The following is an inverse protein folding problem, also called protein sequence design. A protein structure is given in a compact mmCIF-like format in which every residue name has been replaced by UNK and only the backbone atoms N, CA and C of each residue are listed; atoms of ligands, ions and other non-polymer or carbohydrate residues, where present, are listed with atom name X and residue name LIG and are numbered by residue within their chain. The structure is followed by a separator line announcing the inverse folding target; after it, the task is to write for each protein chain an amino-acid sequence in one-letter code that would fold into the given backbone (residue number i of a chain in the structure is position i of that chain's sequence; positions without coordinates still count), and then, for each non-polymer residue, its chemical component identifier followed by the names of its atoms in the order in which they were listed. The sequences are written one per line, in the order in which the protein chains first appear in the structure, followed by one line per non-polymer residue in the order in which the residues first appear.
data_IF_719760976810
#
_entry.id   IF_719760976810
#
_cell.length_a   1.000
_cell.length_b   1.000
_cell.length_c   1.000
_cell.angle_alpha   90.00
_cell.angle_beta   90.00
_cell.angle_gamma   90.00
#
_symmetry.space_group_name_H-M   'P 1'
#
loop_
_entity.id
_entity.type
_entity.pdbx_description
1 polymer ?
#
# COMPACT_ATOMS: atom_id res chain seq x y z
N UNK A 1 -11.13 0.37 6.26
CA UNK A 1 -10.20 1.31 5.33
C UNK A 1 -9.32 2.21 6.16
N UNK A 2 -8.08 2.32 5.49
CA UNK A 2 -7.01 3.46 6.10
C UNK A 2 -7.65 4.60 6.28
N UNK A 3 -6.96 5.07 7.04
CA UNK A 3 -7.73 6.86 7.15
C UNK A 3 -6.11 7.47 6.62
N UNK A 4 -6.47 8.29 6.39
CA UNK A 4 -5.59 9.42 5.16
C UNK A 4 -5.25 10.72 6.05
N UNK A 5 -4.02 10.70 6.98
CA UNK A 5 -3.96 11.89 6.90
C UNK A 5 -3.29 13.35 6.27
N UNK A 6 -4.03 14.07 5.94
CA UNK A 6 -3.54 15.01 4.70
C UNK A 6 -2.94 16.66 5.03
N UNK A 7 -1.66 16.76 5.02
CA UNK A 7 -1.12 17.99 5.88
C UNK A 7 -0.47 19.11 4.46
N UNK A 8 -0.87 20.28 4.87
CA UNK A 8 -0.50 21.26 3.98
C UNK A 8 0.90 21.57 3.66
N UNK A 9 1.68 21.90 2.56
CA UNK A 9 2.50 22.23 2.84
C UNK A 9 2.79 23.42 2.25
N UNK A 10 3.36 24.34 3.18
CA UNK A 10 3.36 25.79 3.07
C UNK A 10 4.45 26.20 2.41
N UNK A 11 5.05 26.58 0.83
CA UNK A 11 5.96 27.03 0.67
C UNK A 11 6.33 27.84 0.13
N UNK A 12 7.05 29.39 0.97
CA UNK A 12 7.34 30.40 0.94
C UNK A 12 6.73 31.73 1.74
N UNK A 13 7.33 32.55 2.12
CA UNK A 13 6.79 33.76 2.20
C UNK A 13 6.10 34.98 1.39
N UNK A 14 5.12 35.52 1.58
CA UNK A 14 4.75 36.36 0.24
C UNK A 14 5.42 37.71 -0.05
N UNK A 15 5.38 36.96 -1.41
CA UNK A 15 6.24 37.44 -2.81
C UNK A 15 7.44 37.06 -3.61
N UNK A 16 7.63 35.58 -3.12
CA UNK A 16 7.96 35.41 -3.55
C UNK A 16 7.91 33.46 -4.45
N UNK A 17 8.62 33.21 -5.27
CA UNK A 17 8.39 32.26 -6.67
C UNK A 17 7.83 31.36 -5.65
N UNK A 18 6.55 30.63 -6.49
CA UNK A 18 5.80 29.92 -6.05
C UNK A 18 5.99 28.38 -6.59
N UNK A 19 6.74 27.33 -4.65
CA UNK A 19 7.39 26.66 -4.84
C UNK A 19 7.41 25.37 -5.96
N UNK A 20 7.87 24.29 -6.67
CA UNK A 20 7.48 23.39 -7.90
C UNK A 20 7.51 21.96 -6.49
N UNK A 21 6.37 21.26 -6.77
CA UNK A 21 5.98 20.34 -5.81
C UNK A 21 4.51 20.09 -5.65
N UNK A 22 4.01 18.63 -5.03
CA UNK A 22 2.74 18.74 -4.64
C UNK A 22 2.38 19.74 -2.88
N UNK A 23 1.42 20.04 -2.86
CA UNK A 23 1.54 21.07 -2.11
C UNK A 23 0.42 20.39 -0.63
N UNK A 24 0.46 19.11 -0.87
CA UNK A 24 0.08 18.24 0.32
C UNK A 24 0.72 17.02 0.68
N UNK A 25 1.22 16.58 1.56
CA UNK A 25 1.62 15.61 2.16
C UNK A 25 0.66 14.41 2.85
N UNK A 26 0.62 13.06 2.26
CA UNK A 26 -0.32 12.52 2.62
C UNK A 26 0.39 11.20 3.57
N UNK A 27 -0.34 10.97 4.64
CA UNK A 27 -0.12 9.77 5.59
C UNK A 27 -1.22 8.90 5.78
N UNK A 28 -0.66 7.54 6.29
CA UNK A 28 -1.51 6.67 6.41
C UNK A 28 -1.40 6.69 7.99
N UNK A 29 -2.89 6.50 8.31
CA UNK A 29 -2.96 6.43 10.02
C UNK A 29 -3.40 4.95 10.54
N UNK A 30 -2.45 4.60 11.48
CA UNK A 30 -2.19 3.16 11.56
C UNK A 30 -3.32 3.01 12.70
N UNK A 31 -4.40 2.21 11.91
CA UNK A 31 -5.19 1.77 12.35
C UNK A 31 -5.09 -0.08 12.39
N UNK A 32 -6.36 -0.95 13.57
CA UNK A 32 -6.08 -2.07 13.57
C UNK A 32 -7.19 -2.95 12.00
N UNK A 33 -6.48 -3.72 11.73
CA UNK A 33 -6.59 -4.39 10.64
C UNK A 33 -8.74 -4.99 10.57
N UNK A 34 -9.32 -4.81 9.48
CA UNK A 34 -10.47 -5.18 9.36
C UNK A 34 -10.43 -6.82 9.56
N UNK A 35 -11.36 -7.19 10.38
CA UNK A 35 -11.87 -8.72 10.41
C UNK A 35 -12.08 -9.37 9.17
N UNK A 36 -11.14 -10.35 9.18
CA UNK A 36 -11.22 -11.72 8.25
C UNK A 36 -12.55 -11.86 7.63
N UNK A 37 -12.65 -12.04 6.35
CA UNK A 37 -13.96 -11.94 5.58
C UNK A 37 -14.94 -10.90 5.84
N UNK A 38 -14.26 -9.42 5.82
CA UNK A 38 -14.87 -8.06 5.92
C UNK A 38 -14.90 -7.72 4.58
N UNK A 39 -16.37 -7.03 3.80
CA UNK A 39 -16.20 -6.84 2.52
C UNK A 39 -15.47 -5.72 2.09
N UNK A 40 -14.58 -5.96 1.05
CA UNK A 40 -13.68 -4.63 0.44
C UNK A 40 -14.58 -3.28 0.56
N UNK A 41 -13.38 -2.27 0.61
CA UNK A 41 -14.56 -1.25 0.72
C UNK A 41 -14.90 -0.41 -0.89
N UNK A 42 -14.25 -1.13 -1.98
CA UNK A 42 -14.46 -0.81 -3.41
C UNK A 42 -16.14 -1.24 -3.45
N UNK A 43 -16.44 -2.25 -3.00
CA UNK A 43 -16.78 -3.41 -3.37
C UNK A 43 -18.61 -2.87 -2.61
N UNK A 44 -18.14 -1.96 -1.13
CA UNK A 44 -18.84 -1.20 -0.65
C UNK A 44 -19.65 -0.19 -1.28
N UNK A 45 -18.70 0.18 -1.91
CA UNK A 45 -18.73 1.73 -2.32
C UNK A 45 -19.42 1.48 -3.69
N UNK A 46 -19.10 0.44 -4.82
CA UNK A 46 -20.14 0.08 -6.00
C UNK A 46 -21.18 -0.34 -5.82
N UNK A 47 -21.54 -1.29 -4.57
CA UNK A 47 -22.85 -1.38 -3.85
C UNK A 47 -23.68 -0.04 -3.59
N UNK A 48 -23.71 0.97 -3.53
CA UNK A 48 -24.38 1.88 -2.85
C UNK A 48 -24.86 2.62 -4.51
N UNK A 49 -24.39 1.90 -5.54
CA UNK A 49 -25.55 2.52 -6.63
C UNK A 49 -26.34 1.31 -6.88
N UNK A 50 -26.29 0.25 -5.86
CA UNK A 50 -27.35 -0.65 -6.85
C UNK A 50 -29.01 -0.70 -6.79
N UNK A 51 -29.30 -0.89 -7.33
CA UNK A 51 -30.98 -0.47 -7.35
C UNK A 51 -31.31 1.00 -7.88
N UNK A 52 -30.35 2.32 -7.81
CA UNK A 52 -30.36 3.12 -8.52
C UNK A 52 -30.19 3.71 -9.74
N UNK A 53 -30.88 4.37 -10.51
CA UNK A 53 -30.97 3.95 -12.13
C UNK A 53 -30.22 5.26 -12.59
N UNK A 54 -29.64 4.59 -14.07
CA UNK A 54 -28.52 4.88 -14.39
C UNK A 54 -28.50 5.32 -15.95
N UNK A 55 -27.65 6.20 -16.66
CA UNK A 55 -27.96 6.68 -17.92
C UNK A 55 -28.70 7.05 -18.56
N UNK A 56 -29.56 7.88 -17.63
CA UNK A 56 -30.99 8.67 -18.47
C UNK A 56 -32.09 7.01 -19.04
N UNK A 57 -31.64 6.26 -18.37
CA UNK A 57 -32.59 4.76 -18.29
C UNK A 57 -33.62 4.55 -17.01
N UNK A 58 -34.60 4.36 -16.53
CA UNK A 58 -35.01 3.90 -15.68
C UNK A 58 -34.72 2.16 -14.86
N UNK A 59 -33.75 2.10 -15.64
CA UNK A 59 -32.72 0.46 -15.78
C UNK A 59 -31.83 0.51 -14.14
N UNK A 60 -32.22 -0.16 -13.38
CA UNK A 60 -31.31 -0.33 -12.15
C UNK A 60 -30.45 -1.68 -12.84
N UNK A 61 -29.05 -1.99 -11.76
CA UNK A 61 -27.95 -3.03 -12.26
C UNK A 61 -27.61 -3.16 -10.51
N UNK A 62 -27.18 -4.53 -10.64
CA UNK A 62 -25.64 -4.51 -9.67
C UNK A 62 -25.04 -4.41 -10.08
N UNK A 63 -23.96 -3.68 -9.18
CA UNK A 63 -22.43 -3.03 -9.55
C UNK A 63 -21.57 -3.88 -9.03
N UNK A 64 -20.41 -4.53 -9.33
CA UNK A 64 -19.49 -4.98 -8.90
C UNK A 64 -17.83 -4.22 -9.15
N UNK A 65 -16.60 -4.20 -8.17
CA UNK A 65 -15.74 -3.32 -9.00
C UNK A 65 -15.41 -3.63 -10.22
N UNK A 66 -14.78 -2.90 -10.61
CA UNK A 66 -13.58 -2.90 -11.90
C UNK A 66 -12.63 -2.57 -11.90
N UNK A 67 -11.61 -3.18 -11.70
CA UNK A 67 -10.72 -2.43 -12.51
C UNK A 67 -9.79 -2.55 -13.47
N UNK A 68 -10.18 -2.66 -14.53
CA UNK A 68 -9.70 -2.68 -15.77
C UNK A 68 -9.51 -1.57 -16.66
N UNK A 69 -10.03 -0.24 -15.89
CA UNK A 69 -10.50 0.90 -16.15
C UNK A 69 -8.98 1.68 -15.91
N UNK A 70 -8.85 2.71 -17.24
CA UNK A 70 -7.70 3.39 -17.15
C UNK A 70 -6.96 4.10 -15.98
N UNK A 71 -8.27 4.26 -15.54
CA UNK A 71 -7.47 5.39 -14.21
C UNK A 71 -8.51 4.40 -13.28
N UNK A 72 -7.37 4.09 -12.13
CA UNK A 72 -8.00 2.73 -11.02
C UNK A 72 -8.68 3.58 -10.27
N UNK A 73 -8.21 4.77 -9.48
CA UNK A 73 -8.89 5.57 -8.30
C UNK A 73 -10.46 5.96 -8.76
N UNK A 74 -10.73 6.09 -10.01
CA UNK A 74 -11.96 6.59 -10.32
C UNK A 74 -12.85 5.02 -9.89
N UNK A 75 -14.03 5.00 -9.29
CA UNK A 75 -15.32 4.11 -8.86
C UNK A 75 -15.56 3.88 -10.22
N UNK A 76 -15.24 2.74 -11.18
CA UNK A 76 -15.27 2.26 -11.94
C UNK A 76 -16.08 0.83 -11.40
N UNK A 77 -17.51 0.63 -11.82
CA UNK A 77 -18.16 -0.77 -11.47
C UNK A 77 -18.65 -1.47 -12.47
N UNK A 78 -18.55 -2.63 -12.90
CA UNK A 78 -19.21 -3.19 -13.97
C UNK A 78 -20.76 -3.60 -13.11
N UNK A 79 -22.15 -3.63 -14.86
CA UNK A 79 -22.78 -4.02 -14.20
C UNK A 79 -23.19 -5.73 -14.73
N UNK A 80 -23.45 -6.49 -13.43
CA UNK A 80 -23.46 -7.47 -13.17
C UNK A 80 -24.26 -8.24 -14.43
N UNK A 81 -23.40 -9.61 -15.11
CA UNK A 81 -24.78 -10.06 -16.42
C UNK A 81 -24.33 -9.18 -17.26
N UNK A 82 -23.93 -8.04 -17.49
CA UNK A 82 -23.69 -7.45 -18.24
C UNK A 82 -22.21 -6.90 -18.77
N UNK A 83 -21.64 -6.57 -20.42
CA UNK A 83 -20.89 -6.20 -20.97
C UNK A 83 -20.38 -4.54 -20.62
N UNK A 84 -20.74 -3.96 -19.68
CA UNK A 84 -20.33 -2.29 -19.80
C UNK A 84 -20.15 -1.93 -18.41
N UNK A 85 -19.39 -1.33 -17.75
CA UNK A 85 -19.17 -0.18 -16.66
C UNK A 85 -19.48 1.03 -17.02
N UNK A 86 -19.60 1.31 -15.78
CA UNK A 86 -19.91 2.67 -15.20
C UNK A 86 -18.90 3.28 -14.59
N UNK A 87 -18.36 4.28 -14.47
CA UNK A 87 -17.89 5.23 -13.41
C UNK A 87 -18.77 6.10 -12.96
N UNK A 88 -18.76 6.29 -11.16
CA UNK A 88 -19.70 6.96 -10.23
C UNK A 88 -18.61 7.83 -9.56
N UNK A 89 -17.74 8.48 -10.53
CA UNK A 89 -16.44 9.24 -10.31
C UNK A 89 -15.67 9.47 -9.41
N UNK A 90 -14.72 9.22 -8.28
CA UNK A 90 -13.79 8.94 -8.08
C UNK A 90 -13.69 8.48 -6.57
N UNK A 91 -13.08 7.55 -6.48
CA UNK A 91 -13.00 6.64 -5.39
C UNK A 91 -12.55 7.40 -3.93
N UNK A 92 -13.22 6.67 -2.75
CA UNK A 92 -12.53 7.54 -1.50
C UNK A 92 -11.52 6.96 -0.51
N UNK A 93 -10.49 8.82 -0.55
CA UNK A 93 -9.12 8.50 0.00
C UNK A 93 -9.26 7.09 1.03
N UNK A 94 -8.09 6.26 0.67
CA UNK A 94 -7.89 4.88 1.18
C UNK A 94 -8.32 3.92 0.57
N UNK A 95 -8.91 3.92 -0.24
CA UNK A 95 -9.58 2.55 -1.02
C UNK A 95 -8.47 1.86 -1.07
N UNK A 96 -8.16 0.91 -1.26
CA UNK A 96 -6.90 0.20 -2.55
C UNK A 96 -7.12 -0.04 -3.58
N UNK A 97 -6.05 1.09 -4.36
CA UNK A 97 -6.41 0.74 -5.53
C UNK A 97 -6.14 -0.41 -6.16
N UNK A 98 -5.81 -1.52 -6.42
CA UNK A 98 -5.49 -2.84 -6.78
C UNK A 98 -5.73 -3.80 -5.67
N UNK A 99 -6.65 -4.80 -5.70
CA UNK A 99 -6.47 -6.57 -4.60
C UNK A 99 -5.05 -6.62 -4.38
N UNK A 100 -4.79 -6.77 -3.35
CA UNK A 100 -3.66 -7.18 -3.39
C UNK A 100 -2.56 -6.30 -3.04
N UNK A 101 -2.36 -5.47 -3.18
CA UNK A 101 -1.17 -4.16 -3.19
C UNK A 101 -1.44 -3.40 -2.36
N UNK A 102 -0.38 -2.90 -1.65
CA UNK A 102 -0.57 -1.54 -0.82
C UNK A 102 -0.45 -0.16 -1.27
N UNK A 103 -0.85 0.20 -2.94
CA UNK A 103 -0.89 1.23 -3.27
C UNK A 103 -2.71 2.07 -2.71
N UNK A 104 -2.76 2.75 -2.45
CA UNK A 104 -3.77 3.36 -2.05
C UNK A 104 -4.56 4.32 -2.88
N UNK A 105 -5.63 5.00 -3.08
CA UNK A 105 -6.36 5.83 -4.11
C UNK A 105 -6.46 7.51 -3.17
N UNK A 106 -5.84 7.84 -3.53
CA UNK A 106 -5.73 9.63 -2.78
C UNK A 106 -5.90 10.63 -3.74
N UNK A 107 -6.63 11.91 -3.55
CA UNK A 107 -7.27 12.85 -4.32
C UNK A 107 -6.87 11.91 -6.10
N UNK A 108 -7.55 10.91 -6.29
CA UNK A 108 -7.94 10.14 -7.78
C UNK A 108 -6.63 10.02 -8.33
N UNK A 109 -5.39 10.03 -7.34
CA UNK A 109 -4.33 8.76 -7.92
C UNK A 109 -4.05 7.65 -7.03
N UNK A 110 -3.22 6.95 -7.83
CA UNK A 110 -3.13 5.68 -6.83
C UNK A 110 -1.82 6.05 -6.15
N UNK A 111 -1.69 5.69 -5.16
CA UNK A 111 -0.37 6.14 -4.00
C UNK A 111 0.61 5.04 -3.71
N UNK A 112 1.50 4.80 -3.26
CA UNK A 112 2.07 3.84 -2.67
C UNK A 112 2.66 4.01 -1.39
N UNK A 113 2.56 4.28 -0.31
CA UNK A 113 3.19 4.50 1.05
C UNK A 113 4.98 3.94 0.94
N UNK A 114 6.29 4.97 0.87
CA UNK A 114 7.01 4.55 0.76
C UNK A 114 7.62 4.19 2.55
N UNK A 115 8.74 3.51 2.42
CA UNK A 115 9.31 3.42 4.13
C UNK A 115 9.18 4.06 5.16
N UNK A 116 9.01 5.57 4.63
CA UNK A 116 9.06 6.62 5.59
C UNK A 116 7.67 6.88 6.00
N UNK A 117 6.53 6.03 5.94
CA UNK A 117 4.85 5.98 5.91
C UNK A 117 4.63 7.30 5.11
N UNK A 118 5.15 7.85 4.29
CA UNK A 118 4.39 8.91 3.31
C UNK A 118 3.88 8.22 2.16
N UNK A 119 2.57 8.54 1.71
CA UNK A 119 2.04 7.52 0.28
C UNK A 119 2.78 9.12 -0.52
N UNK A 120 3.68 8.38 -1.75
CA UNK A 120 4.18 8.91 -3.02
C UNK A 120 5.65 9.60 -3.02
N UNK A 121 6.27 9.26 -1.75
CA UNK A 121 7.50 9.97 -1.57
C UNK A 121 8.76 9.20 -2.17
N UNK A 122 7.94 7.83 -2.62
CA UNK A 122 9.30 6.42 -3.51
C UNK A 122 10.32 5.90 -2.92
N UNK A 123 10.02 6.58 -1.19
CA UNK A 123 10.99 6.47 -0.87
C UNK A 123 11.05 5.03 -0.05
N UNK A 124 12.53 4.01 -0.57
CA UNK A 124 12.10 2.24 -0.44
C UNK A 124 13.29 2.11 0.39
N UNK A 125 13.17 0.79 1.36
CA UNK A 125 14.35 0.23 2.16
C UNK A 125 15.52 -0.36 0.98
N UNK A 126 16.85 0.03 1.96
CA UNK A 126 17.58 -0.86 1.54
C UNK A 126 17.86 -1.83 1.22
N UNK A 127 18.60 -2.27 1.14
CA UNK A 127 19.56 -4.15 1.19
C UNK A 127 19.13 -4.69 2.66
N UNK A 128 20.01 -3.42 3.41
CA UNK A 128 19.74 -3.47 4.68
C UNK A 128 18.40 -3.68 5.97
N UNK A 129 17.52 -3.04 4.98
CA UNK A 129 16.35 -2.97 5.45
C UNK A 129 16.20 -1.54 6.37
N UNK A 130 17.13 -0.25 6.17
CA UNK A 130 17.10 0.88 6.25
C UNK A 130 16.09 2.11 5.34
N UNK A 131 14.98 2.38 6.12
CA UNK A 131 14.64 3.64 5.07
C UNK A 131 15.55 4.63 4.32
N UNK A 132 15.42 4.30 2.85
CA UNK A 132 16.41 5.61 2.11
C UNK A 132 17.98 5.46 2.40
N UNK A 133 18.63 4.38 3.20
CA UNK A 133 19.45 3.74 3.27
C UNK A 133 20.61 3.70 2.22
N UNK A 134 22.11 3.70 2.30
CA UNK A 134 22.96 3.82 1.41
C UNK A 134 23.39 2.34 0.76
N UNK A 135 22.79 1.42 1.49
CA UNK A 135 23.47 -0.27 1.21
C UNK A 135 25.01 0.09 2.20
N UNK A 136 25.30 0.49 3.24
CA UNK A 136 26.38 0.41 3.87
C UNK A 136 26.41 0.43 5.70
N UNK A 137 25.19 0.22 5.84
CA UNK A 137 25.22 -0.30 7.13
C UNK A 137 24.82 -2.11 7.49
N UNK A 138 25.23 -2.49 6.45
CA UNK A 138 24.86 -4.08 6.53
C UNK A 138 26.30 -4.52 5.54
N UNK A 139 26.68 -5.86 5.70
CA UNK A 139 27.01 -7.01 4.84
C UNK A 139 26.21 -7.88 3.92
N UNK A 140 26.25 -8.15 2.95
CA UNK A 140 26.15 -9.53 2.26
C UNK A 140 26.70 -10.49 2.64
N UNK A 141 25.99 -11.96 2.91
CA UNK A 141 26.35 -12.97 3.59
C UNK A 141 25.59 -13.91 2.24
N UNK A 142 26.44 -14.56 1.50
CA UNK A 142 26.04 -15.32 0.48
C UNK A 142 25.95 -16.90 0.82
N UNK A 143 26.73 -16.92 1.83
CA UNK A 143 26.59 -18.57 2.53
C UNK A 143 26.82 -18.50 3.79
N UNK A 144 26.27 -19.28 4.55
CA UNK A 144 25.57 -19.88 5.77
C UNK A 144 26.27 -20.95 6.28
N UNK A 145 27.47 -21.57 6.64
CA UNK A 145 27.90 -23.15 6.40
C UNK A 145 27.28 -23.38 7.87
N UNK A 146 26.20 -24.08 8.00
CA UNK A 146 25.72 -24.95 9.25
C UNK A 146 25.55 -26.09 9.40
N UNK A 147 26.52 -26.97 9.64
CA UNK A 147 26.31 -29.17 9.62
C UNK A 147 24.40 -28.31 10.13
N UNK A 148 23.92 -29.69 9.80
CA UNK A 148 22.40 -30.01 9.49
C UNK A 148 21.99 -30.36 11.25
N UNK A 149 20.91 -29.44 11.47
CA UNK A 149 20.01 -30.00 12.16
C UNK A 149 18.34 -28.99 12.23
N UNK A 150 17.52 -29.55 11.76
CA UNK A 150 16.28 -29.61 11.11
C UNK A 150 15.63 -28.19 11.65
N UNK A 151 14.85 -27.41 10.67
CA UNK A 151 14.70 -25.94 10.65
C UNK A 151 12.89 -26.30 10.49
N UNK A 152 12.19 -26.34 11.95
CA UNK A 152 10.66 -26.37 11.15
C UNK A 152 9.98 -25.10 10.22
N UNK A 153 8.83 -25.67 9.55
CA UNK A 153 8.45 -25.17 8.38
C UNK A 153 7.47 -23.49 9.10
N UNK A 154 7.94 -22.99 8.79
CA UNK A 154 7.63 -20.85 8.97
C UNK A 154 6.32 -21.09 8.52
N UNK A 155 5.20 -20.29 8.98
CA UNK A 155 4.26 -20.01 8.47
C UNK A 155 3.74 -18.96 8.31
N UNK A 156 5.32 -17.56 8.14
CA UNK A 156 4.65 -16.38 8.42
C UNK A 156 5.95 -15.56 7.54
N UNK A 157 5.54 -14.91 6.73
CA UNK A 157 6.08 -14.01 5.78
C UNK A 157 7.47 -13.23 6.12
N UNK A 158 8.24 -13.82 7.05
CA UNK A 158 9.51 -13.33 7.07
C UNK A 158 10.15 -13.85 6.17
N UNK A 159 10.82 -12.41 5.22
CA UNK A 159 11.65 -12.53 4.20
C UNK A 159 13.35 -13.17 5.06
N UNK A 160 13.46 -14.21 4.37
CA UNK A 160 15.11 -14.34 4.52
C UNK A 160 15.80 -13.27 4.05
N UNK A 161 16.51 -12.62 5.88
CA UNK A 161 17.44 -11.37 4.82
C UNK A 161 18.59 -12.12 4.99
N UNK A 162 19.37 -12.34 4.17
CA UNK A 162 21.13 -12.51 3.79
C UNK A 162 21.46 -11.53 4.10
N UNK A 163 21.62 -10.78 4.99
CA UNK A 163 22.38 -9.29 5.71
C UNK A 163 22.56 -9.29 6.93
N UNK A 164 24.06 -8.73 7.49
CA UNK A 164 24.46 -8.92 8.93
C UNK A 164 24.91 -7.57 9.05
N UNK A 165 24.69 -7.07 9.93
CA UNK A 165 25.05 -5.42 10.40
C UNK A 165 26.57 -5.55 10.37
N UNK A 166 27.02 -4.23 10.29
CA UNK A 166 28.52 -4.13 10.37
C UNK A 166 28.74 -3.91 11.74
N UNK A 167 30.34 -4.56 12.54
CA UNK A 167 30.31 -4.16 13.56
C UNK A 167 29.97 -4.59 14.87
N UNK A 168 28.52 -5.55 14.31
CA UNK A 168 28.34 -7.27 15.22
C UNK A 168 29.49 -8.37 14.71
N UNK A 169 30.08 -8.67 15.55
CA UNK A 169 31.34 -9.76 16.17
C UNK A 169 30.54 -11.16 15.75
N UNK A 170 31.08 -11.54 14.85
CA UNK A 170 30.49 -13.19 14.24
C UNK A 170 30.32 -14.25 15.55
N UNK A 171 30.57 -13.84 16.45
CA UNK A 171 30.88 -14.40 18.13
C UNK A 171 29.25 -14.03 18.78
N UNK A 172 28.69 -12.95 18.25
CA UNK A 172 27.36 -12.02 18.88
C UNK A 172 26.34 -12.43 18.38
N UNK A 173 26.80 -12.89 16.96
CA UNK A 173 25.47 -13.97 16.08
C UNK A 173 25.10 -14.40 17.37
N UNK A 174 24.31 -14.68 18.08
CA UNK A 174 23.37 -15.89 19.01
C UNK A 174 22.81 -16.34 18.07
N UNK A 175 22.90 -18.05 18.46
CA UNK A 175 21.55 -19.00 17.39
C UNK A 175 20.50 -18.48 18.46
N UNK A 176 19.97 -17.52 17.46
CA UNK A 176 18.13 -17.45 17.74
C UNK A 176 17.71 -16.74 18.77
N UNK A 177 17.81 -14.92 18.35
CA UNK A 177 16.56 -14.27 18.91
C UNK A 177 15.21 -14.10 17.43
N UNK A 178 14.32 -14.65 17.32
CA UNK A 178 13.20 -14.35 17.37
C UNK A 178 13.22 -13.87 15.69
N UNK A 179 13.24 -14.83 14.59
CA UNK A 179 12.34 -15.43 13.73
C UNK A 179 11.49 -16.31 14.66
N UNK A 180 10.34 -16.34 15.15
CA UNK A 180 9.94 -17.72 15.67
C UNK A 180 9.62 -18.70 14.68
N UNK A 181 10.53 -19.79 14.38
CA UNK A 181 9.42 -21.16 12.89
C UNK A 181 8.39 -20.83 13.45
#
# INVERSE_FOLDING_TARGET
VPLILRSQLECGLPGEELCWGDSHEYRVCQLPDCPPGTTPFRDLQCSLYNGHPVLDTQKTYQWVPFHGAPNVCDLNCLAEGHAFYHSFGRELDGTPCTPGTQGLCVAGRCLSAGCDGILGSGTLEDRCGLCGGANDSCLFVQRVFRDAGDCPILTHHQRLRNTVERGVPLTSLAPGSQGSC
#
